data_IF_210234538005
#
_entry.id   IF_210234538005
#
_cell.length_a   1.000
_cell.length_b   1.000
_cell.length_c   1.000
_cell.angle_alpha   90.00
_cell.angle_beta   90.00
_cell.angle_gamma   90.00
#
_symmetry.space_group_name_H-M   'P 1'
#
loop_
_entity.id
_entity.type
_entity.pdbx_description
1 polymer ?
#
# COMPACT_ATOMS: atom_id res chain seq x y z
N UNK A 1 -27.68 -19.23 17.25
CA UNK A 1 -27.33 -17.39 16.57
C UNK A 1 -26.48 -17.33 15.66
N UNK A 2 -26.94 -17.31 14.37
CA UNK A 2 -25.69 -17.75 13.51
C UNK A 2 -25.69 -16.10 12.88
N UNK A 3 -24.11 -16.07 12.67
CA UNK A 3 -23.32 -14.88 12.95
C UNK A 3 -23.29 -14.65 11.17
N UNK A 4 -24.01 -14.92 10.42
CA UNK A 4 -23.80 -14.80 9.14
C UNK A 4 -24.25 -13.26 8.18
N UNK A 5 -24.70 -12.61 9.09
CA UNK A 5 -24.26 -10.92 8.52
C UNK A 5 -23.39 -10.50 8.80
N UNK A 6 -22.24 -10.86 10.43
CA UNK A 6 -21.02 -10.69 9.65
C UNK A 6 -20.07 -11.38 9.01
N UNK A 7 -20.78 -12.35 8.45
CA UNK A 7 -19.93 -13.40 7.79
C UNK A 7 -19.70 -12.87 6.43
N UNK A 8 -21.17 -12.21 6.04
CA UNK A 8 -21.09 -11.83 4.77
C UNK A 8 -20.72 -10.34 4.74
N UNK A 9 -20.81 -9.46 6.24
CA UNK A 9 -19.84 -8.19 5.45
C UNK A 9 -18.50 -8.06 5.95
N UNK A 10 -18.08 -9.10 6.51
CA UNK A 10 -16.80 -9.97 5.98
C UNK A 10 -16.00 -9.99 5.16
N UNK A 11 -17.15 -10.74 4.39
CA UNK A 11 -16.63 -11.08 3.22
C UNK A 11 -16.96 -10.21 2.07
N UNK A 12 -17.74 -8.86 1.88
CA UNK A 12 -17.97 -8.23 0.91
C UNK A 12 -16.91 -7.15 1.39
N UNK A 13 -16.51 -6.94 2.66
CA UNK A 13 -15.05 -6.27 2.75
C UNK A 13 -13.48 -7.13 2.38
N UNK A 14 -13.51 -8.25 2.63
CA UNK A 14 -12.48 -8.78 1.68
C UNK A 14 -12.78 -8.83 0.63
N UNK A 15 -13.67 -8.92 -0.54
CA UNK A 15 -14.05 -8.54 -1.51
C UNK A 15 -13.59 -7.10 -2.38
N UNK A 16 -13.93 -6.54 -1.64
CA UNK A 16 -13.25 -5.00 -1.86
C UNK A 16 -11.78 -4.57 -1.76
N UNK A 17 -11.44 -5.20 -0.94
CA UNK A 17 -9.66 -5.00 -0.19
C UNK A 17 -8.59 -5.32 -1.76
N UNK A 18 -7.73 -4.46 -2.11
CA UNK A 18 -6.85 -4.51 -2.75
C UNK A 18 -6.47 -6.08 -2.78
N UNK A 19 -6.48 -6.81 -3.91
CA UNK A 19 -5.18 -8.11 -3.57
C UNK A 19 -4.11 -8.37 -4.53
N UNK A 20 -3.54 -6.87 -5.04
CA UNK A 20 -2.40 -6.91 -6.26
C UNK A 20 -1.78 -5.44 -5.86
N UNK A 21 -0.87 -5.22 -6.43
CA UNK A 21 -0.66 -3.98 -6.40
C UNK A 21 -1.27 -2.94 -7.05
N UNK A 22 -1.35 -3.97 -8.43
CA UNK A 22 -2.07 -3.20 -9.98
C UNK A 22 -3.48 -2.45 -8.97
N UNK A 23 -3.70 -3.13 -8.15
CA UNK A 23 -5.59 -3.29 -7.91
C UNK A 23 -5.03 -2.06 -6.90
N UNK A 24 -4.75 -1.33 -6.05
CA UNK A 24 -4.59 -0.41 -5.68
C UNK A 24 -3.80 0.94 -6.67
N UNK A 25 -3.31 0.96 -7.59
CA UNK A 25 -2.77 1.45 -8.72
C UNK A 25 -3.60 2.05 -9.43
N UNK A 26 -5.03 1.22 -9.32
CA UNK A 26 -6.31 1.33 -10.41
C UNK A 26 -6.97 2.22 -9.76
N UNK A 27 -6.57 2.40 -8.27
CA UNK A 27 -7.53 3.27 -8.00
C UNK A 27 -7.49 5.03 -7.39
N UNK A 28 -6.25 5.05 -8.30
CA UNK A 28 -5.24 6.44 -8.52
C UNK A 28 -5.02 7.24 -9.50
N UNK A 29 -5.67 7.89 -10.41
CA UNK A 29 -5.63 8.66 -11.75
C UNK A 29 -4.52 9.49 -11.43
N UNK A 30 -2.76 9.53 -12.03
CA UNK A 30 -2.55 10.10 -12.18
C UNK A 30 -2.01 12.09 -12.95
N UNK A 31 -3.12 12.11 -13.39
CA UNK A 31 -3.46 13.26 -13.79
C UNK A 31 -3.11 14.25 -12.50
N UNK A 32 -3.17 14.06 -11.47
CA UNK A 32 -3.13 14.93 -9.97
C UNK A 32 -1.34 15.50 -10.13
N UNK A 33 -1.48 16.56 -10.72
CA UNK A 33 -0.39 18.18 -11.42
C UNK A 33 0.59 18.18 -9.90
N UNK A 34 1.72 17.94 -10.11
CA UNK A 34 2.99 18.48 -9.09
C UNK A 34 4.41 18.13 -10.26
N UNK A 35 5.15 19.00 -10.03
CA UNK A 35 5.97 18.93 -11.34
C UNK A 35 7.21 18.09 -10.74
N UNK A 36 7.39 17.34 -12.06
CA UNK A 36 8.50 16.38 -11.82
C UNK A 36 10.44 17.45 -11.12
N UNK A 37 10.53 16.96 -10.28
CA UNK A 37 12.52 17.30 -10.26
C UNK A 37 12.95 16.75 -8.68
N UNK A 38 14.04 17.06 -8.79
CA UNK A 38 14.98 16.36 -8.45
C UNK A 38 14.61 16.39 -6.61
N UNK A 39 13.31 16.65 -6.18
CA UNK A 39 13.01 16.21 -4.94
C UNK A 39 12.08 15.61 -4.82
N UNK A 40 11.59 14.65 -5.90
CA UNK A 40 10.37 13.73 -5.58
C UNK A 40 11.22 12.42 -4.78
N UNK A 41 12.10 12.16 -4.39
CA UNK A 41 13.08 11.12 -4.08
C UNK A 41 12.64 10.88 -2.45
N UNK A 42 11.52 12.05 -2.34
CA UNK A 42 11.12 12.14 -0.57
C UNK A 42 9.31 12.18 -0.86
N UNK A 43 8.74 11.59 -1.39
CA UNK A 43 7.38 11.54 -1.83
C UNK A 43 7.47 10.23 -2.13
N UNK A 44 5.87 9.30 -1.94
CA UNK A 44 5.63 7.86 -2.35
C UNK A 44 4.55 8.17 -3.38
N UNK A 45 4.61 7.59 -4.41
CA UNK A 45 3.66 7.70 -5.12
C UNK A 45 2.90 6.39 -5.15
N UNK A 46 1.25 6.61 -5.02
CA UNK A 46 0.58 5.17 -5.11
C UNK A 46 -0.01 4.78 -6.62
N UNK A 47 0.00 5.77 -7.35
CA UNK A 47 -0.33 5.01 -9.04
C UNK A 47 0.81 4.99 -9.58
N UNK A 48 1.26 4.07 -10.77
CA UNK A 48 1.78 4.02 -11.69
C UNK A 48 2.33 4.97 -12.25
N UNK A 49 3.72 5.65 -12.57
CA UNK A 49 3.99 6.65 -13.64
C UNK A 49 4.94 6.53 -14.54
N UNK A 50 4.78 6.41 -15.71
CA UNK A 50 5.81 6.52 -16.73
C UNK A 50 7.03 4.91 -16.91
N UNK A 51 6.59 4.10 -16.37
CA UNK A 51 7.12 3.03 -16.31
C UNK A 51 7.71 2.25 -15.34
N UNK A 52 7.84 3.20 -13.89
CA UNK A 52 7.85 3.17 -12.59
C UNK A 52 6.26 2.98 -11.58
N UNK A 53 6.95 1.85 -10.78
CA UNK A 53 6.12 1.84 -10.05
C UNK A 53 6.93 1.30 -8.36
N UNK A 54 5.77 2.51 -7.96
CA UNK A 54 6.90 2.87 -6.35
C UNK A 54 6.39 1.87 -5.43
N UNK A 55 4.74 1.66 -5.50
CA UNK A 55 4.45 0.35 -4.51
C UNK A 55 5.38 -0.76 -4.88
N UNK A 56 5.09 -1.10 -6.66
CA UNK A 56 5.52 -2.50 -6.49
C UNK A 56 7.03 -2.29 -5.88
N UNK A 57 8.21 -1.33 -6.14
CA UNK A 57 9.04 -1.39 -5.14
C UNK A 57 9.22 -1.39 -4.22
N UNK A 58 9.05 -0.87 -3.58
CA UNK A 58 8.30 -0.90 -2.11
C UNK A 58 7.90 -2.16 -1.36
N UNK A 59 6.90 -2.78 -2.33
CA UNK A 59 6.60 -4.35 -2.13
C UNK A 59 7.78 -4.92 -2.60
N UNK A 60 8.19 -5.21 -3.06
CA UNK A 60 9.57 -6.25 -3.62
C UNK A 60 11.07 -5.85 -2.67
N UNK A 61 11.54 -4.50 -2.75
CA UNK A 61 12.34 -4.55 -1.72
C UNK A 61 12.32 -4.46 -0.11
N UNK A 62 11.08 -4.14 0.36
CA UNK A 62 11.19 -4.02 1.84
C UNK A 62 9.80 -4.71 1.86
N UNK A 63 9.32 -5.26 1.39
CA UNK A 63 8.09 -6.26 2.05
C UNK A 63 8.32 -8.04 1.59
N UNK A 64 8.76 -7.89 0.63
CA UNK A 64 9.09 -9.21 0.17
C UNK A 64 10.20 -9.97 1.10
N UNK A 65 11.09 -9.55 1.92
CA UNK A 65 11.90 -10.30 2.20
C UNK A 65 11.31 -10.89 3.48
N UNK A 66 10.05 -9.87 4.39
CA UNK A 66 9.36 -10.35 5.82
C UNK A 66 8.30 -11.18 5.27
N UNK A 67 8.17 -11.51 3.88
CA UNK A 67 7.27 -12.11 3.29
C UNK A 67 7.60 -13.51 3.48
N UNK A 68 8.48 -13.69 2.41
CA UNK A 68 9.37 -14.51 2.70
C UNK A 68 10.05 -15.14 3.79
N UNK A 69 10.32 -14.67 5.07
CA UNK A 69 10.84 -15.53 6.07
C UNK A 69 9.30 -15.59 7.16
N UNK A 70 8.05 -15.30 6.34
CA UNK A 70 6.98 -15.21 7.04
C UNK A 70 6.64 -14.51 8.09
N UNK A 71 7.07 -13.70 8.12
CA UNK A 71 7.23 -12.51 9.51
C UNK A 71 5.63 -11.73 9.18
N UNK A 72 5.12 -11.49 8.15
CA UNK A 72 4.46 -10.54 7.64
C UNK A 72 2.86 -11.71 6.48
N UNK A 73 2.21 -11.41 6.49
CA UNK A 73 1.52 -12.11 4.90
C UNK A 73 1.66 -11.23 4.31
N UNK A 74 1.69 -11.72 2.92
CA UNK A 74 1.48 -11.00 1.58
C UNK A 74 0.02 -9.88 1.75
N UNK A 75 -0.98 -11.03 1.89
CA UNK A 75 -2.45 -9.98 1.65
C UNK A 75 -2.18 -8.95 2.55
N UNK A 76 -1.52 -9.19 4.06
CA UNK A 76 -1.43 -8.09 4.95
C UNK A 76 -0.56 -6.64 4.37
N UNK A 77 0.45 -7.71 3.88
CA UNK A 77 1.16 -6.69 2.92
C UNK A 77 0.29 -5.46 1.83
N UNK A 78 -0.07 -5.75 1.08
CA UNK A 78 -0.82 -5.25 -0.02
C UNK A 78 -2.69 -4.45 0.59
N UNK A 79 -2.83 -4.62 2.14
CA UNK A 79 -3.71 -3.87 2.70
C UNK A 79 -3.04 -3.00 3.55
N UNK A 80 -2.18 -3.02 3.68
CA UNK A 80 -0.95 -1.65 4.52
C UNK A 80 -0.92 -1.38 3.47
N UNK A 81 0.07 -1.49 2.24
CA UNK A 81 -0.03 -0.43 1.34
C UNK A 81 -1.25 0.53 0.90
N UNK A 82 -2.48 -0.38 0.29
CA UNK A 82 -3.67 0.31 0.23
C UNK A 82 -4.22 1.79 1.30
N UNK A 83 -3.95 1.38 2.42
CA UNK A 83 -4.06 1.62 4.30
C UNK A 83 -3.30 2.99 3.84
N UNK A 84 -2.09 2.89 3.74
CA UNK A 84 -1.47 4.02 3.83
C UNK A 84 -1.69 5.12 2.58
N UNK A 85 -1.76 4.58 1.50
CA UNK A 85 -2.04 5.56 -0.09
C UNK A 85 -3.69 6.21 0.19
N UNK A 86 -4.43 5.50 1.07
CA UNK A 86 -5.78 6.34 1.40
C UNK A 86 -5.76 7.21 2.41
N UNK A 87 -4.66 6.97 3.55
CA UNK A 87 -4.55 7.63 4.81
C UNK A 87 -3.99 9.25 5.13
N UNK A 88 -2.64 9.03 4.09
CA UNK A 88 -1.54 9.93 4.06
C UNK A 88 -2.17 10.97 2.75
N UNK A 89 -2.30 11.90 2.76
CA UNK A 89 -2.49 13.04 2.04
C UNK A 89 -1.81 13.04 1.20
N UNK A 90 -2.10 13.60 0.15
CA UNK A 90 -1.10 13.79 -1.05
C UNK A 90 -0.15 15.26 -1.39
N UNK A 91 0.82 15.53 -1.22
CA UNK A 91 1.73 14.21 -1.31
C UNK A 91 2.37 13.61 -0.10
N UNK A 92 2.66 12.39 -0.38
CA UNK A 92 2.71 11.43 0.59
C UNK A 92 4.58 11.06 1.12
N UNK A 93 5.03 12.09 2.30
CA UNK A 93 6.14 11.82 2.58
C UNK A 93 6.53 10.13 2.96
N UNK A 94 7.62 9.79 2.45
CA UNK A 94 7.90 9.05 2.38
C UNK A 94 8.30 7.98 3.90
N UNK A 95 9.02 9.13 4.80
CA UNK A 95 9.33 8.74 5.76
C UNK A 95 8.12 8.27 6.82
N UNK A 96 6.93 9.32 6.55
CA UNK A 96 5.54 8.90 7.17
C UNK A 96 5.45 7.66 6.67
N UNK A 97 5.06 7.21 5.36
CA UNK A 97 5.02 6.21 4.53
C UNK A 97 5.39 5.26 5.25
N UNK A 98 6.87 5.18 5.73
CA UNK A 98 7.43 3.79 5.87
C UNK A 98 7.08 3.55 7.50
N UNK A 99 7.29 4.73 8.54
CA UNK A 99 6.26 4.83 9.58
C UNK A 99 5.46 4.17 10.01
N UNK A 100 4.50 4.51 8.92
CA UNK A 100 2.76 4.09 9.07
C UNK A 100 2.71 2.72 8.80
N UNK A 101 3.04 2.29 7.61
CA UNK A 101 3.52 0.97 7.03
C UNK A 101 3.82 -0.48 8.27
N UNK A 102 5.05 0.29 8.67
CA UNK A 102 5.96 -0.47 9.97
C UNK A 102 5.03 -0.24 11.19
N UNK A 103 4.26 0.35 11.44
CA UNK A 103 3.37 0.48 12.46
C UNK A 103 1.99 -0.52 12.24
N UNK A 104 1.69 -0.86 10.92
CA UNK A 104 0.37 -1.56 10.55
C UNK A 104 1.13 -2.67 10.22
N UNK A 105 2.30 -3.39 9.87
CA UNK A 105 2.50 -4.38 10.05
C UNK A 105 3.48 -5.09 11.35
N UNK A 106 3.56 -4.04 11.95
CA UNK A 106 4.43 -4.21 13.35
C UNK A 106 5.93 -4.49 13.11
N UNK A 107 6.39 -4.42 11.86
CA UNK A 107 7.58 -4.96 11.62
C UNK A 107 8.33 -3.63 11.26
N UNK A 108 9.77 -3.39 11.35
CA UNK A 108 10.70 -2.09 10.97
C UNK A 108 11.12 -2.08 9.44
N UNK A 109 10.30 -0.78 8.52
CA UNK A 109 10.48 -0.78 7.11
C UNK A 109 11.01 0.37 7.22
N UNK A 110 12.23 0.21 6.44
CA UNK A 110 13.19 1.21 6.43
C UNK A 110 13.98 1.63 4.86
#
# INVERSE_FOLDING_TARGET
MSNDWLRELVRKVNEASPKSIKDINDLYDYKDEHPQGKKDSQFVACGQCNGYNELQYIYDEKLEPHILKGIIKKADAIKALSECCAELKNPRNREDFYRKLSQKLLVMIK
#
